data_IF_164585647532
#
_entry.id   IF_164585647532
#
_cell.length_a   1.000
_cell.length_b   1.000
_cell.length_c   1.000
_cell.angle_alpha   90.00
_cell.angle_beta   90.00
_cell.angle_gamma   90.00
#
_symmetry.space_group_name_H-M   'P 1'
#
loop_
_entity.id
_entity.type
_entity.pdbx_description
1 polymer ?
#
# COMPACT_ATOMS: atom_id res chain seq x y z
N UNK A 1 -5.57 3.43 15.53
CA UNK A 1 -4.04 3.20 15.94
C UNK A 1 -2.80 3.38 14.26
N UNK A 2 -3.43 1.34 13.90
CA UNK A 2 -3.38 1.59 12.56
C UNK A 2 -3.77 2.18 11.64
N UNK A 3 -5.30 2.38 11.28
CA UNK A 3 -6.27 3.23 10.46
C UNK A 3 -5.65 4.71 10.16
N UNK A 4 -5.36 5.09 11.53
CA UNK A 4 -4.76 6.53 11.40
C UNK A 4 -3.28 6.41 10.55
N UNK A 5 -2.58 5.89 10.82
CA UNK A 5 -1.34 5.34 10.72
C UNK A 5 -1.22 5.32 8.64
N UNK A 6 -1.78 4.69 8.83
CA UNK A 6 -2.66 4.04 6.93
C UNK A 6 -2.67 5.29 6.38
N UNK A 7 -3.74 6.60 6.70
CA UNK A 7 -4.11 7.82 6.40
C UNK A 7 -3.43 8.78 6.75
N UNK A 8 -2.31 8.96 7.65
CA UNK A 8 -1.16 9.95 7.32
C UNK A 8 0.07 9.24 6.09
N UNK A 9 -0.02 8.29 6.10
CA UNK A 9 0.93 7.47 5.12
C UNK A 9 0.09 7.72 3.30
N UNK A 10 -0.76 7.61 3.81
CA UNK A 10 -1.77 7.80 2.23
C UNK A 10 -1.98 9.58 1.99
N UNK A 11 -1.83 10.29 2.85
CA UNK A 11 -1.23 12.02 2.73
C UNK A 11 -0.08 11.84 2.00
N UNK A 12 0.79 11.30 2.88
CA UNK A 12 2.31 12.04 2.11
C UNK A 12 2.53 11.32 1.11
N UNK A 13 2.23 10.28 0.39
CA UNK A 13 1.89 9.35 -0.99
C UNK A 13 1.61 10.38 -1.84
N UNK A 14 -0.09 11.17 -1.15
CA UNK A 14 -0.24 12.04 -2.26
C UNK A 14 0.59 13.38 -2.46
N UNK A 15 1.58 13.75 -1.50
CA UNK A 15 2.45 14.80 -1.38
C UNK A 15 3.97 14.65 -2.41
N UNK A 16 3.85 13.25 -2.41
CA UNK A 16 5.42 12.76 -2.90
C UNK A 16 5.05 12.09 -3.88
N UNK A 17 5.26 12.45 -5.63
CA UNK A 17 5.24 11.78 -6.27
C UNK A 17 6.53 10.50 -6.61
N UNK A 18 7.49 10.56 -6.07
CA UNK A 18 8.63 9.63 -5.89
C UNK A 18 7.93 8.54 -5.19
N UNK A 19 7.60 8.55 -3.90
CA UNK A 19 6.81 8.09 -3.19
C UNK A 19 5.34 6.97 -3.77
N UNK A 20 4.89 8.17 -4.58
CA UNK A 20 3.45 7.70 -5.27
C UNK A 20 4.10 6.12 -5.99
N UNK A 21 5.40 7.08 -7.16
CA UNK A 21 5.81 5.68 -7.85
C UNK A 21 5.82 3.80 -6.96
N UNK A 22 6.49 4.66 -6.24
CA UNK A 22 7.19 3.44 -4.99
C UNK A 22 6.00 2.70 -4.74
N UNK A 23 4.78 3.29 -4.61
CA UNK A 23 3.95 2.52 -4.00
C UNK A 23 3.11 1.51 -5.27
N UNK A 24 3.15 2.18 -6.36
CA UNK A 24 2.48 1.81 -7.69
C UNK A 24 3.46 0.63 -8.01
N UNK A 25 4.74 0.73 -7.74
CA UNK A 25 5.44 -0.61 -8.43
C UNK A 25 5.31 -1.94 -7.32
N UNK A 26 4.94 -1.44 -5.86
CA UNK A 26 4.76 -2.33 -4.77
C UNK A 26 3.20 -3.09 -5.56
N UNK A 27 3.78 -4.65 -5.82
CA UNK A 27 2.63 -5.49 -6.27
C UNK A 27 1.56 -6.01 -4.85
N UNK A 28 2.16 -5.88 -3.82
CA UNK A 28 1.70 -6.56 -2.64
C UNK A 28 0.86 -5.88 -1.65
N UNK A 29 -0.32 -6.50 -0.76
CA UNK A 29 -0.47 -4.82 0.56
C UNK A 29 0.86 -5.67 1.27
N UNK A 30 1.35 -6.62 1.40
CA UNK A 30 2.52 -6.62 2.26
C UNK A 30 3.88 -5.32 1.93
N UNK A 31 3.94 -4.97 0.75
CA UNK A 31 5.17 -4.51 0.04
C UNK A 31 4.77 -3.25 0.43
N UNK A 32 3.56 -2.54 0.03
CA UNK A 32 2.63 -1.65 0.80
C UNK A 32 3.19 -1.30 2.42
N UNK A 33 2.67 -2.40 2.78
CA UNK A 33 2.55 -2.41 4.41
C UNK A 33 4.81 -1.88 4.67
N UNK A 34 5.63 -2.79 3.87
CA UNK A 34 6.96 -2.14 4.49
C UNK A 34 7.64 -0.89 4.34
N UNK A 35 6.84 -0.33 3.08
CA UNK A 35 6.93 0.77 2.88
C UNK A 35 6.64 1.96 3.63
N UNK A 36 5.58 1.53 3.91
CA UNK A 36 4.88 2.31 5.29
C UNK A 36 5.96 2.19 6.97
N UNK A 37 5.94 0.91 7.09
CA UNK A 37 7.17 1.09 8.15
C UNK A 37 8.59 1.30 8.18
N UNK A 38 8.67 1.31 6.94
CA UNK A 38 10.01 2.29 6.86
C UNK A 38 10.34 3.68 6.63
N UNK A 39 8.63 4.16 7.06
CA UNK A 39 8.70 5.93 7.11
C UNK A 39 8.27 6.01 8.59
N UNK A 40 8.49 4.92 9.28
CA UNK A 40 7.61 4.83 10.87
C UNK A 40 6.06 4.68 11.22
N UNK A 41 5.53 4.30 10.17
CA UNK A 41 4.23 4.16 10.28
C UNK A 41 4.07 2.69 10.23
N UNK A 42 3.23 2.45 11.56
CA UNK A 42 2.77 1.33 12.44
C UNK A 42 1.66 0.51 11.25
N UNK A 43 1.80 -0.14 10.08
CA UNK A 43 0.29 -0.57 9.06
C UNK A 43 1.00 -1.80 9.08
N UNK A 44 -0.14 -2.78 9.16
CA UNK A 44 -0.21 -4.05 8.62
C UNK A 44 -0.20 -4.22 7.12
N UNK A 45 -0.16 -5.17 6.03
CA UNK A 45 -0.53 -5.97 5.35
C UNK A 45 -2.16 -5.95 5.30
N UNK A 46 -2.87 -6.35 5.70
CA UNK A 46 -3.77 -7.08 6.47
C UNK A 46 -4.73 -5.53 6.94
N UNK A 47 -4.17 -4.31 7.45
CA UNK A 47 -4.79 -3.07 8.00
C UNK A 47 -4.57 -2.51 5.91
N UNK A 48 -3.81 -2.89 5.15
CA UNK A 48 -4.39 -2.04 4.10
C UNK A 48 -5.44 -3.45 2.60
N UNK A 49 -5.29 -3.98 3.21
CA UNK A 49 -6.51 -5.68 2.69
C UNK A 49 -8.11 -4.96 3.14
N UNK A 50 -8.05 -4.49 4.63
CA UNK A 50 -9.09 -4.52 5.41
C UNK A 50 -9.38 -2.29 4.52
N UNK A 51 -8.50 -1.79 4.40
CA UNK A 51 -8.85 -0.43 3.71
C UNK A 51 -9.42 -0.55 2.46
N UNK A 52 -9.46 -2.25 1.43
CA UNK A 52 -9.87 -2.40 0.14
C UNK A 52 -11.39 -1.89 -0.14
N UNK A 53 -11.09 -0.90 -1.41
CA UNK A 53 -12.65 -0.60 -1.80
C UNK A 53 -12.85 0.99 -1.21
N UNK A 54 -11.96 1.19 -0.14
CA UNK A 54 -12.20 2.58 0.39
C UNK A 54 -10.86 3.51 0.23
N UNK A 55 -11.14 4.73 -0.11
CA UNK A 55 -10.61 5.73 -0.32
C UNK A 55 -10.06 6.84 0.58
N UNK A 56 -8.80 7.24 0.83
CA UNK A 56 -8.76 8.30 1.75
C UNK A 56 -7.52 9.26 1.47
N UNK A 57 -7.41 10.25 1.21
CA UNK A 57 -6.46 11.38 0.97
C UNK A 57 -6.28 11.71 -0.39
N UNK A 58 -7.88 11.08 -1.03
CA UNK A 58 -7.60 11.30 -2.71
C UNK A 58 -6.77 9.99 -3.53
N UNK A 59 -6.42 9.10 -2.51
CA UNK A 59 -6.15 8.09 -3.27
C UNK A 59 -6.79 6.53 -2.71
N UNK A 60 -7.30 6.06 -3.83
CA UNK A 60 -8.51 5.21 -3.82
C UNK A 60 -7.24 3.64 -3.55
N UNK A 61 -7.78 2.41 -2.60
CA UNK A 61 -7.05 1.40 -2.59
C UNK A 61 -7.97 0.43 -3.22
N UNK A 62 -7.65 -0.08 -4.67
CA UNK A 62 -8.21 -1.15 -5.14
C UNK A 62 -7.40 -2.12 -5.23
N UNK A 63 -8.01 -3.50 -4.74
CA UNK A 63 -7.55 -4.54 -5.27
C UNK A 63 -7.16 -5.17 -6.45
N UNK A 64 -6.16 -5.08 -7.41
CA UNK A 64 -6.06 -5.60 -8.44
C UNK A 64 -6.39 -6.79 -8.33
N UNK A 65 -7.14 -7.67 -9.07
CA UNK A 65 -7.56 -9.10 -9.20
C UNK A 65 -6.15 -8.91 -10.58
N UNK A 66 -5.28 -9.74 -10.15
CA UNK A 66 -3.85 -10.24 -10.89
C UNK A 66 -4.79 -11.53 -11.72
N UNK A 67 -5.03 -11.96 -12.67
CA UNK A 67 -5.36 -12.95 -13.29
C UNK A 67 -4.14 -13.74 -13.15
N UNK A 68 -3.71 -15.13 -12.28
CA UNK A 68 -2.79 -15.45 -11.51
C UNK A 68 -1.89 -15.83 -12.42
N UNK A 69 -0.65 -15.13 -12.20
CA UNK A 69 0.79 -15.76 -12.67
C UNK A 69 1.97 -14.88 -11.79
N UNK A 70 2.45 -15.20 -10.76
CA UNK A 70 3.62 -14.85 -9.84
C UNK A 70 5.09 -15.52 -10.64
N UNK A 71 5.51 -14.47 -12.03
CA UNK A 71 6.43 -15.31 -12.49
C UNK A 71 7.65 -14.70 -11.87
N UNK A 72 8.15 -16.34 -10.97
CA UNK A 72 9.36 -16.14 -10.05
C UNK A 72 10.20 -16.65 -8.99
N UNK A 73 8.83 -17.74 -8.63
CA UNK A 73 8.95 -18.72 -7.20
C UNK A 73 9.25 -20.27 -7.44
N UNK A 74 9.78 -20.74 -8.59
CA UNK A 74 10.23 -22.07 -8.30
C UNK A 74 11.85 -21.96 -8.91
N UNK A 75 12.73 -22.17 -7.67
CA UNK A 75 14.04 -22.68 -7.49
C UNK A 75 13.97 -23.77 -7.00
#
# INVERSE_FOLDING_TARGET
MSREHLQRFLAAVQRDPALKQRLVDAITADEVALLAQDMGYAVSGSDILRFNGQSASGVRVTRIDHPGEYPGRYV
#
